data_IF_169982718755
#
_entry.id   IF_169982718755
#
_cell.length_a   1.000
_cell.length_b   1.000
_cell.length_c   1.000
_cell.angle_alpha   90.00
_cell.angle_beta   90.00
_cell.angle_gamma   90.00
#
_symmetry.space_group_name_H-M   'P 1'
#
loop_
_entity.id
_entity.type
_entity.pdbx_description
1 polymer ?
#
# COMPACT_ATOMS: atom_id res chain seq x y z
N UNK A 1 23.45 2.18 -11.92
CA UNK A 1 22.49 0.71 -12.69
C UNK A 1 21.01 1.35 -12.66
N UNK A 2 20.77 0.76 -13.82
CA UNK A 2 19.08 0.86 -14.24
C UNK A 2 18.44 0.63 -14.91
N UNK A 3 17.86 -0.62 -14.00
CA UNK A 3 16.55 -1.78 -15.12
C UNK A 3 15.64 -1.05 -14.62
N UNK A 4 14.86 -0.23 -14.60
CA UNK A 4 13.81 0.05 -13.86
C UNK A 4 12.45 0.36 -15.20
N UNK A 5 12.67 0.27 -16.51
CA UNK A 5 11.66 0.06 -17.19
C UNK A 5 10.84 -1.02 -17.50
N UNK A 6 12.12 -2.28 -18.00
CA UNK A 6 11.77 -3.70 -18.23
C UNK A 6 11.14 -4.12 -16.79
N UNK A 7 11.23 -4.11 -16.08
CA UNK A 7 10.85 -4.55 -14.92
C UNK A 7 9.18 -4.39 -14.54
N UNK A 8 8.74 -2.96 -14.65
CA UNK A 8 7.43 -2.48 -14.44
C UNK A 8 6.65 -3.20 -15.74
N UNK A 9 6.84 -3.00 -17.15
CA UNK A 9 6.13 -4.13 -17.94
C UNK A 9 6.00 -5.32 -17.14
N UNK A 10 6.53 -6.34 -17.36
CA UNK A 10 6.41 -7.63 -16.60
C UNK A 10 5.45 -7.33 -15.20
N UNK A 11 5.56 -6.54 -14.41
CA UNK A 11 4.45 -6.34 -13.60
C UNK A 11 3.53 -6.22 -14.43
N UNK A 12 3.47 -4.74 -14.91
CA UNK A 12 1.67 -4.85 -15.70
C UNK A 12 1.07 -5.85 -16.38
N UNK A 13 1.91 -7.24 -17.00
CA UNK A 13 1.62 -8.21 -18.45
C UNK A 13 0.95 -9.27 -17.01
N UNK A 14 2.06 -9.58 -15.34
CA UNK A 14 1.72 -10.47 -14.48
C UNK A 14 -0.25 -9.78 -14.00
N UNK A 15 0.05 -8.71 -13.66
CA UNK A 15 -1.60 -8.09 -13.04
C UNK A 15 -2.47 -8.08 -14.14
N UNK A 16 -2.19 -7.90 -14.94
CA UNK A 16 -3.03 -8.12 -16.25
C UNK A 16 -3.52 -9.82 -16.46
N UNK A 17 -2.90 -10.55 -16.15
CA UNK A 17 -2.42 -11.84 -16.37
C UNK A 17 -3.31 -12.30 -15.32
N UNK A 18 -2.97 -11.74 -14.01
CA UNK A 18 -4.00 -12.70 -12.74
C UNK A 18 -5.30 -12.41 -12.98
N UNK A 19 -5.80 -10.58 -12.89
CA UNK A 19 -7.03 -10.90 -13.25
C UNK A 19 -7.88 -11.14 -14.75
N UNK A 20 -7.22 -11.13 -15.62
CA UNK A 20 -8.05 -11.93 -16.98
C UNK A 20 -8.12 -13.54 -16.09
N UNK A 21 -7.46 -14.38 -15.41
CA UNK A 21 -7.63 -15.27 -14.84
C UNK A 21 -9.19 -15.29 -13.42
N UNK A 22 -8.88 -14.24 -13.21
CA UNK A 22 -9.84 -14.20 -11.80
C UNK A 22 -11.06 -14.07 -12.78
N UNK A 23 -11.15 -13.18 -13.72
CA UNK A 23 -12.60 -12.99 -14.64
C UNK A 23 -13.35 -14.09 -14.99
N UNK A 24 -11.89 -15.02 -15.81
CA UNK A 24 -12.74 -16.53 -16.77
C UNK A 24 -12.99 -17.09 -14.94
N UNK A 25 -12.03 -17.07 -14.24
CA UNK A 25 -12.60 -18.12 -12.99
C UNK A 25 -14.15 -17.68 -12.77
N UNK A 26 -14.37 -16.53 -12.28
CA UNK A 26 -15.43 -15.90 -11.31
C UNK A 26 -16.79 -16.56 -12.58
N UNK A 27 -16.40 -16.11 -14.20
CA UNK A 27 -17.39 -16.57 -15.08
C UNK A 27 -17.56 -18.16 -14.99
N UNK A 28 -16.36 -18.93 -15.03
CA UNK A 28 -17.01 -20.32 -14.97
C UNK A 28 -17.37 -21.08 -13.55
N UNK A 29 -17.02 -20.15 -12.61
CA UNK A 29 -17.66 -20.65 -11.37
C UNK A 29 -19.18 -20.25 -10.76
N UNK A 30 -19.77 -18.83 -11.59
CA UNK A 30 -20.82 -18.46 -11.14
C UNK A 30 -21.86 -19.59 -11.26
N UNK A 31 -21.96 -20.10 -12.49
CA UNK A 31 -23.15 -21.27 -12.89
C UNK A 31 -22.95 -22.43 -11.96
N UNK A 32 -21.53 -22.55 -11.53
CA UNK A 32 -21.37 -23.70 -10.66
C UNK A 32 -22.10 -23.82 -9.27
N UNK A 33 -21.58 -22.69 -9.07
CA UNK A 33 -22.26 -22.05 -7.61
C UNK A 33 -23.90 -21.92 -7.50
N UNK A 34 -24.37 -21.96 -8.52
CA UNK A 34 -25.40 -21.30 -8.32
C UNK A 34 -26.40 -21.86 -9.65
N UNK A 35 -27.16 -23.35 -9.59
CA UNK A 35 -27.45 -24.72 -10.48
C UNK A 35 -28.68 -23.99 -11.44
N UNK A 36 -29.65 -22.91 -10.86
CA UNK A 36 -30.47 -22.06 -11.51
C UNK A 36 -30.19 -21.02 -12.36
N UNK A 37 -29.20 -20.87 -12.72
CA UNK A 37 -28.58 -19.86 -13.48
C UNK A 37 -28.01 -20.65 -15.23
N UNK A 38 -28.30 -20.08 -15.83
CA UNK A 38 -27.49 -20.19 -17.26
C UNK A 38 -26.20 -20.35 -17.46
N UNK A 39 -25.50 -21.22 -17.95
CA UNK A 39 -24.06 -20.95 -18.42
C UNK A 39 -23.87 -20.39 -19.25
N UNK A 40 -22.72 -18.92 -19.25
CA UNK A 40 -22.16 -18.12 -19.92
C UNK A 40 -21.86 -18.93 -21.70
N UNK A 41 -21.70 -20.15 -21.76
CA UNK A 41 -22.12 -21.04 -23.23
C UNK A 41 -23.37 -21.18 -23.93
N UNK A 42 -24.61 -20.60 -22.55
CA UNK A 42 -25.72 -20.74 -23.51
C UNK A 42 -26.32 -19.39 -23.64
N UNK A 43 -25.90 -18.66 -22.41
CA UNK A 43 -26.48 -16.84 -22.57
C UNK A 43 -25.44 -16.16 -22.57
N UNK A 44 -24.48 -15.63 -23.11
CA UNK A 44 -23.56 -14.99 -22.93
C UNK A 44 -23.99 -13.43 -22.54
N UNK A 45 -24.78 -12.92 -22.98
CA UNK A 45 -25.98 -11.58 -22.46
C UNK A 45 -26.03 -11.75 -20.88
N UNK A 46 -26.23 -12.53 -20.55
CA UNK A 46 -26.17 -12.20 -18.98
C UNK A 46 -25.07 -12.07 -18.00
N UNK A 47 -23.80 -11.77 -19.01
CA UNK A 47 -22.64 -12.30 -18.31
C UNK A 47 -22.13 -10.69 -18.45
N UNK A 48 -22.35 -9.88 -19.29
CA UNK A 48 -22.19 -8.63 -19.75
C UNK A 48 -21.68 -7.67 -18.76
N UNK A 49 -22.73 -6.97 -18.10
CA UNK A 49 -22.83 -6.50 -16.77
C UNK A 49 -21.71 -6.87 -15.75
N UNK A 50 -21.66 -8.27 -15.52
CA UNK A 50 -20.41 -8.26 -14.70
C UNK A 50 -19.32 -8.27 -15.19
N UNK A 51 -18.90 -8.73 -16.48
CA UNK A 51 -17.61 -8.30 -16.54
C UNK A 51 -17.91 -7.02 -17.07
N UNK A 52 -18.88 -6.06 -17.73
CA UNK A 52 -18.28 -4.39 -17.12
C UNK A 52 -17.72 -4.05 -15.71
N UNK A 53 -17.96 -4.64 -14.69
CA UNK A 53 -18.04 -4.65 -13.31
C UNK A 53 -16.52 -4.79 -12.97
N UNK A 54 -16.26 -6.23 -13.48
CA UNK A 54 -14.53 -6.87 -13.72
C UNK A 54 -13.85 -5.80 -14.43
N UNK A 55 -14.01 -5.23 -15.13
CA UNK A 55 -13.07 -4.67 -16.22
C UNK A 55 -12.97 -2.94 -15.59
N UNK A 56 -14.01 -2.57 -14.55
CA UNK A 56 -14.39 -1.50 -13.99
C UNK A 56 -13.42 -1.38 -12.78
N UNK A 57 -13.35 -2.72 -12.01
CA UNK A 57 -12.28 -3.36 -10.88
C UNK A 57 -11.07 -3.21 -11.33
N UNK A 58 -10.72 -3.78 -12.52
CA UNK A 58 -9.41 -3.70 -13.03
C UNK A 58 -8.78 -2.63 -12.81
N UNK A 59 -9.72 -1.36 -13.84
CA UNK A 59 -9.28 0.21 -14.12
C UNK A 59 -9.15 0.45 -12.62
N UNK A 60 -10.17 0.60 -11.86
CA UNK A 60 -9.70 1.25 -10.38
C UNK A 60 -8.24 0.61 -9.66
N UNK A 61 -8.23 -0.06 -9.80
CA UNK A 61 -6.55 -1.18 -9.50
C UNK A 61 -5.75 -0.27 -10.13
N UNK A 62 -5.91 -0.13 -11.93
CA UNK A 62 -4.57 0.22 -11.95
C UNK A 62 -4.46 1.77 -11.51
N UNK A 63 -5.62 2.38 -11.35
CA UNK A 63 -5.47 3.74 -11.57
C UNK A 63 -5.31 4.09 -9.71
N UNK A 64 -5.53 3.68 -8.81
CA UNK A 64 -5.13 3.36 -7.48
C UNK A 64 -3.48 3.23 -7.52
N UNK A 65 -3.35 2.00 -7.94
CA UNK A 65 -1.88 1.27 -7.71
C UNK A 65 -0.77 1.92 -8.36
N UNK A 66 -1.16 3.40 -9.43
CA UNK A 66 -0.24 4.30 -10.19
C UNK A 66 -0.42 5.86 -10.10
N UNK A 67 -1.53 6.10 -9.66
CA UNK A 67 -2.32 7.82 -9.59
C UNK A 67 -2.74 7.97 -8.04
N UNK A 68 -3.27 7.12 -7.74
CA UNK A 68 -3.56 8.21 -6.10
C UNK A 68 -3.02 7.55 -5.45
N UNK A 69 -2.29 6.44 -4.82
CA UNK A 69 -2.00 5.94 -3.80
C UNK A 69 -0.29 6.81 -3.83
N UNK A 70 0.07 6.91 -4.78
CA UNK A 70 1.48 7.70 -4.71
C UNK A 70 1.29 9.30 -4.71
N UNK A 71 0.02 10.23 -5.17
CA UNK A 71 0.10 11.08 -4.68
C UNK A 71 -0.43 11.85 -3.46
N UNK A 72 -1.73 10.92 -3.13
CA UNK A 72 -2.10 10.97 -1.98
C UNK A 72 -1.70 10.44 -0.94
N UNK A 73 -0.90 9.83 -0.86
CA UNK A 73 -0.25 9.54 0.29
C UNK A 73 1.01 10.15 1.19
N UNK A 74 1.48 10.21 -0.17
CA UNK A 74 2.87 11.36 0.15
C UNK A 74 2.31 12.88 0.86
N UNK A 75 1.33 12.65 0.15
CA UNK A 75 0.75 14.16 0.99
C UNK A 75 0.07 13.79 2.25
N UNK A 76 -0.01 12.48 2.49
CA UNK A 76 -1.07 12.39 4.07
C UNK A 76 -2.45 12.74 4.01
N UNK A 77 -3.27 12.82 2.73
CA UNK A 77 -4.31 13.33 2.49
C UNK A 77 -5.30 12.59 2.58
N UNK A 78 -5.52 11.51 4.11
CA UNK A 78 -6.15 10.59 4.42
C UNK A 78 -7.76 10.82 4.57
N UNK A 79 -8.56 11.98 4.57
CA UNK A 79 -9.31 12.31 3.98
C UNK A 79 -10.36 12.26 2.61
N UNK A 80 -9.25 12.61 1.86
CA UNK A 80 -9.71 12.51 0.11
C UNK A 80 -9.84 10.84 -0.37
N UNK A 81 -8.68 10.37 0.27
CA UNK A 81 -8.08 9.17 -0.07
C UNK A 81 -9.78 8.13 0.42
N UNK A 82 -10.31 8.34 1.54
CA UNK A 82 -11.72 7.80 2.18
C UNK A 82 -12.34 8.38 1.45
N UNK A 83 -12.67 9.58 1.19
CA UNK A 83 -13.63 9.79 -0.09
C UNK A 83 -13.75 8.93 -1.33
N UNK A 84 -12.71 9.10 -1.97
CA UNK A 84 -12.29 8.41 -3.05
C UNK A 84 -12.85 7.24 -2.85
N UNK A 85 -12.16 6.46 -1.91
CA UNK A 85 -12.68 4.99 -1.84
C UNK A 85 -14.43 4.44 -1.85
N UNK A 86 -15.06 5.89 -0.95
CA UNK A 86 -16.78 6.03 -1.18
C UNK A 86 -17.19 6.25 -2.34
N UNK A 87 -16.77 7.06 -3.44
CA UNK A 87 -17.42 7.65 -4.63
C UNK A 87 -16.86 6.27 -5.84
N UNK A 88 -15.61 5.28 -5.72
CA UNK A 88 -15.00 4.59 -6.48
C UNK A 88 -16.05 3.04 -5.71
N UNK A 89 -16.97 3.07 -4.68
CA UNK A 89 -17.81 1.97 -4.47
C UNK A 89 -19.11 2.55 -4.76
N UNK A 90 -19.62 3.28 -4.76
CA UNK A 90 -21.01 3.69 -5.24
C UNK A 90 -21.03 4.03 -6.59
N UNK A 91 -20.05 4.10 -7.44
CA UNK A 91 -19.81 4.06 -8.93
C UNK A 91 -19.87 2.32 -8.96
N UNK A 92 -19.02 1.56 -8.58
CA UNK A 92 -19.41 0.22 -8.66
C UNK A 92 -20.78 -0.60 -8.51
N UNK A 93 -21.55 -0.01 -7.59
CA UNK A 93 -23.04 -0.13 -7.50
C UNK A 93 -23.92 0.58 -8.20
N UNK A 94 -23.62 1.57 -9.03
CA UNK A 94 -24.23 2.00 -10.07
C UNK A 94 -24.02 1.57 -11.63
N UNK A 95 -22.85 0.63 -11.94
CA UNK A 95 -22.51 0.01 -12.92
C UNK A 95 -23.50 -1.13 -13.63
N UNK A 96 -24.04 -1.69 -12.66
CA UNK A 96 -25.10 -2.94 -12.82
C UNK A 96 -26.63 -2.15 -13.79
N UNK A 97 -26.91 -1.32 -13.06
CA UNK A 97 -28.00 -0.38 -13.02
C UNK A 97 -27.90 0.38 -13.82
N UNK A 98 -26.63 1.12 -14.41
CA UNK A 98 -27.02 1.43 -15.84
C UNK A 98 -26.72 0.60 -17.04
N UNK A 99 -26.19 -0.63 -16.71
CA UNK A 99 -26.17 -1.18 -17.54
C UNK A 99 -27.76 -1.95 -17.94
N UNK A 100 -28.65 -2.04 -17.26
CA UNK A 100 -29.85 -2.65 -16.82
C UNK A 100 -30.35 -1.33 -17.65
N UNK A 101 -30.51 0.15 -17.20
CA UNK A 101 -31.42 1.12 -17.44
C UNK A 101 -30.89 1.38 -19.04
N UNK A 102 -29.84 1.67 -19.44
CA UNK A 102 -29.24 1.45 -20.77
C UNK A 102 -29.50 0.48 -22.00
N UNK A 103 -28.88 -0.72 -21.67
CA UNK A 103 -29.02 -1.71 -22.30
C UNK A 103 -29.60 -3.03 -22.61
N UNK A 104 -30.41 -2.95 -21.26
CA UNK A 104 -31.15 -3.91 -20.84
C UNK A 104 -30.94 -5.25 -20.15
N UNK A 105 -29.06 -4.80 -19.91
CA UNK A 105 -28.55 -6.23 -19.51
C UNK A 105 -28.88 -6.32 -18.27
N UNK A 106 -29.34 -7.75 -17.89
CA UNK A 106 -29.25 -8.63 -16.82
C UNK A 106 -28.38 -8.88 -16.29
N UNK A 107 -28.30 -9.54 -15.04
CA UNK A 107 -26.89 -9.78 -14.50
C UNK A 107 -27.54 -11.56 -13.37
N UNK A 108 -26.50 -12.26 -13.50
CA UNK A 108 -26.95 -13.75 -13.00
C UNK A 108 -27.10 -13.35 -11.92
N UNK A 109 -27.90 -14.25 -11.33
CA UNK A 109 -28.75 -14.42 -10.47
C UNK A 109 -29.89 -13.36 -9.64
N UNK A 110 -30.50 -12.81 -10.74
CA UNK A 110 -31.55 -11.56 -10.86
C UNK A 110 -32.48 -12.12 -11.56
N UNK A 111 -33.57 -12.20 -10.79
CA UNK A 111 -35.09 -12.55 -11.61
C UNK A 111 -35.32 -11.15 -13.01
N UNK A 112 -35.74 -11.74 -13.71
CA UNK A 112 -35.73 -11.39 -15.10
C UNK A 112 -36.81 -10.33 -14.80
N UNK A 113 -36.12 -8.78 -14.89
CA UNK A 113 -36.69 -7.77 -15.76
C UNK A 113 -36.48 -7.31 -14.46
N UNK A 114 -35.72 -7.68 -13.01
CA UNK A 114 -35.70 -7.00 -11.78
C UNK A 114 -34.37 -5.88 -12.29
N UNK A 115 -34.07 -4.50 -11.60
CA UNK A 115 -33.11 -3.98 -11.15
C UNK A 115 -32.20 -4.78 -10.40
N UNK A 116 -30.48 -5.05 -11.42
CA UNK A 116 -29.56 -5.83 -10.43
C UNK A 116 -28.45 -4.80 -9.73
N UNK A 117 -29.45 -4.89 -8.58
CA UNK A 117 -28.26 -4.18 -7.46
C UNK A 117 -27.57 -5.36 -6.86
N UNK A 118 -26.20 -5.07 -7.51
CA UNK A 118 -25.08 -5.64 -6.70
C UNK A 118 -24.14 -5.23 -5.74
N UNK A 119 -23.60 -5.96 -4.89
CA UNK A 119 -22.61 -5.67 -4.29
C UNK A 119 -21.02 -6.11 -4.62
N UNK A 120 -21.27 -7.31 -5.41
CA UNK A 120 -20.01 -7.35 -6.30
C UNK A 120 -18.81 -5.72 -6.43
N UNK A 121 -19.87 -4.94 -6.99
CA UNK A 121 -18.73 -3.43 -7.64
C UNK A 121 -17.98 -3.06 -5.72
N UNK A 122 -18.87 -3.07 -5.31
CA UNK A 122 -18.60 -2.29 -3.77
C UNK A 122 -17.42 -3.25 -3.17
N UNK A 123 -17.94 -4.20 -2.89
CA UNK A 123 -17.21 -5.03 -2.22
C UNK A 123 -15.39 -5.23 -2.95
N UNK A 124 -15.90 -5.51 -4.35
CA UNK A 124 -14.65 -5.64 -4.93
C UNK A 124 -13.61 -4.16 -5.39
N UNK A 125 -14.47 -2.96 -4.92
CA UNK A 125 -13.75 -1.90 -5.46
C UNK A 125 -12.92 -1.48 -3.97
N UNK A 126 -13.19 -1.96 -2.74
CA UNK A 126 -13.07 -1.82 -1.26
C UNK A 126 -12.05 -3.05 -1.36
N UNK A 127 -11.80 -4.18 -1.77
CA UNK A 127 -10.87 -5.39 -1.68
C UNK A 127 -9.34 -4.72 -2.65
N UNK A 128 -9.93 -4.52 -3.81
CA UNK A 128 -8.62 -3.87 -5.02
C UNK A 128 -8.07 -2.57 -4.05
N UNK A 129 -8.77 -1.95 -3.78
CA UNK A 129 -7.88 -0.10 -3.60
C UNK A 129 -6.89 -0.80 -1.93
N UNK A 130 -7.52 -1.50 -1.20
CA UNK A 130 -6.87 -2.00 0.08
C UNK A 130 -5.48 -3.32 -0.58
N UNK A 131 -5.80 -3.92 -1.41
CA UNK A 131 -4.78 -4.69 -1.94
C UNK A 131 -3.86 -4.25 -2.59
N UNK A 132 -4.18 -2.97 -3.90
CA UNK A 132 -2.98 -1.90 -4.15
C UNK A 132 -2.26 -1.12 -3.15
N UNK A 133 -2.59 -0.65 -1.69
CA UNK A 133 -2.28 -0.28 -1.02
C UNK A 133 -1.31 -1.43 -0.18
N UNK A 134 -1.25 -2.56 0.38
CA UNK A 134 -0.84 -2.96 0.65
C UNK A 134 0.41 -3.48 -0.13
N UNK A 135 0.48 -3.77 -1.31
CA UNK A 135 1.23 -3.92 -2.36
C UNK A 135 2.62 -3.13 -2.34
N UNK A 136 1.30 -1.68 -1.98
CA UNK A 136 3.04 -0.50 -1.62
C UNK A 136 3.30 -0.59 -0.44
N UNK A 137 2.81 -0.88 0.12
CA UNK A 137 3.38 -0.70 1.56
C UNK A 137 4.70 -2.12 1.52
N UNK A 138 3.95 -3.02 0.95
CA UNK A 138 5.55 -4.00 0.62
C UNK A 138 6.50 -3.72 0.10
N UNK A 139 6.26 -2.70 -1.08
CA UNK A 139 7.40 -2.42 -1.99
C UNK A 139 8.09 -1.65 -1.13
N UNK A 140 7.68 -0.60 -0.03
CA UNK A 140 8.45 0.73 0.36
C UNK A 140 9.41 -0.11 1.54
N UNK A 141 8.90 -1.08 2.19
CA UNK A 141 9.34 -1.57 3.25
C UNK A 141 10.32 -2.33 2.65
N UNK A 142 10.13 -3.17 1.54
CA UNK A 142 11.32 -4.05 0.85
C UNK A 142 12.59 -2.85 0.75
N UNK A 143 12.61 -1.83 -0.28
CA UNK A 143 13.27 -0.20 -0.09
C UNK A 143 14.08 -0.13 1.30
N UNK A 144 12.94 0.28 2.10
CA UNK A 144 13.64 0.71 3.61
C UNK A 144 14.27 -0.66 4.61
N UNK A 145 13.97 -1.96 4.28
CA UNK A 145 15.16 -2.73 4.64
C UNK A 145 16.87 -2.77 3.98
N UNK A 146 16.50 -2.49 2.71
CA UNK A 146 17.49 -1.85 2.08
C UNK A 146 18.16 -0.89 2.71
N UNK A 147 17.76 0.54 2.50
CA UNK A 147 18.70 0.92 3.04
C UNK A 147 18.51 1.09 4.61
N UNK A 148 17.88 0.83 5.60
CA UNK A 148 18.68 -0.07 6.83
C UNK A 148 19.88 -0.73 7.04
N UNK A 149 20.20 -1.51 6.09
CA UNK A 149 21.19 -2.30 5.09
C UNK A 149 22.09 -1.90 5.47
N UNK A 150 22.38 -0.93 4.42
CA UNK A 150 23.55 0.00 3.92
C UNK A 150 23.77 0.78 5.15
N UNK A 151 22.78 1.14 6.08
CA UNK A 151 22.85 2.18 7.03
C UNK A 151 23.37 1.34 8.39
N UNK A 152 23.25 0.52 8.72
CA UNK A 152 24.14 -0.97 9.49
C UNK A 152 25.28 -0.82 8.80
N UNK A 153 25.78 -0.95 8.26
CA UNK A 153 27.36 -1.38 7.75
C UNK A 153 27.99 -0.08 7.38
N UNK A 154 27.30 1.01 7.49
CA UNK A 154 27.82 2.64 7.25
C UNK A 154 28.47 2.87 9.22
N UNK A 155 27.17 2.31 9.94
CA UNK A 155 27.46 2.61 11.25
C UNK A 155 28.86 1.35 11.87
N UNK A 156 28.60 0.39 11.43
CA UNK A 156 29.93 -0.58 11.86
C UNK A 156 31.17 0.01 11.43
N UNK A 157 31.11 0.70 9.99
CA UNK A 157 32.43 0.67 9.41
C UNK A 157 32.91 2.14 10.09
N UNK A 158 32.43 3.09 10.65
CA UNK A 158 32.56 3.93 11.15
C UNK A 158 33.17 3.81 12.61
N UNK A 159 32.14 2.46 13.36
CA UNK A 159 32.73 2.41 14.92
C UNK A 159 34.23 1.87 14.84
N UNK A 160 34.04 1.09 13.69
CA UNK A 160 35.58 -0.17 14.16
C UNK A 160 36.94 1.40 13.31
N UNK A 161 36.49 1.94 12.81
CA UNK A 161 37.80 3.26 12.33
C UNK A 161 37.80 4.10 13.82
N UNK A 162 36.63 4.45 14.69
CA UNK A 162 37.14 5.06 16.04
C UNK A 162 37.49 4.16 16.82
N UNK A 163 37.43 3.05 16.43
CA UNK A 163 38.41 2.11 17.82
C UNK A 163 39.85 2.11 17.62
N UNK A 164 39.94 1.79 16.08
CA UNK A 164 41.10 2.12 15.27
C UNK A 164 41.57 3.73 15.88
N UNK A 165 41.56 4.33 15.46
CA UNK A 165 41.68 5.73 16.16
C UNK A 165 41.84 5.88 17.39
N UNK A 166 40.89 5.27 18.13
CA UNK A 166 41.18 5.14 19.72
C UNK A 166 42.24 4.60 19.85
N UNK A 167 42.60 3.46 19.62
CA UNK A 167 44.04 2.25 19.75
C UNK A 167 45.30 3.03 18.92
N UNK A 168 44.98 3.95 17.92
CA UNK A 168 46.12 4.74 17.73
C UNK A 168 46.55 5.85 18.26
N UNK A 169 45.54 6.75 18.91
CA UNK A 169 45.60 7.66 19.64
C UNK A 169 45.83 7.19 21.36
N UNK A 170 47.10 7.38 21.71
CA UNK A 170 46.84 6.75 23.31
C UNK A 170 47.08 8.55 23.67
N UNK A 171 45.27 8.67 24.48
CA UNK A 171 45.12 9.53 24.86
C UNK A 171 45.69 9.97 25.99
N UNK A 172 46.67 10.15 26.87
CA UNK A 172 47.28 10.06 28.30
C UNK A 172 46.28 9.92 29.26
N UNK A 173 46.14 9.50 29.75
CA UNK A 173 45.09 8.96 31.22
C UNK A 173 45.36 10.09 31.56
N UNK A 174 44.12 11.49 31.88
CA UNK A 174 44.38 12.27 32.61
C UNK A 174 44.20 11.70 34.48
N UNK A 175 45.53 11.87 34.75
CA UNK A 175 45.55 11.04 36.38
C UNK A 175 44.52 11.85 36.81
N UNK A 176 43.86 11.28 37.54
CA UNK A 176 43.01 11.08 39.17
C UNK A 176 44.13 11.96 40.06
N UNK A 177 43.89 13.17 39.56
CA UNK A 177 44.87 14.50 40.92
C UNK A 177 43.79 15.01 41.63
N UNK A 178 42.63 13.70 42.41
CA UNK A 178 42.24 14.89 43.51
C UNK A 178 43.41 14.62 44.38
N UNK A 179 43.99 15.86 44.36
CA UNK A 179 44.77 16.32 45.72
C UNK A 179 43.92 16.74 46.82
N UNK A 180 43.70 16.53 47.81
CA UNK A 180 42.71 17.07 49.26
C UNK A 180 43.38 18.66 49.31
N UNK A 181 41.80 19.08 48.97
CA UNK A 181 42.20 20.34 49.29
C UNK A 181 41.88 20.65 50.82
N UNK A 182 43.64 21.31 51.52
CA UNK A 182 43.14 21.59 52.66
C UNK A 182 42.50 22.95 52.98
N UNK A 183 41.57 23.27 53.68
CA UNK A 183 40.96 24.29 54.01
C UNK A 183 41.46 25.28 54.73
N UNK A 184 42.45 26.35 54.73
CA UNK A 184 42.95 27.36 54.91
C UNK A 184 41.97 28.20 56.09
N UNK A 185 42.40 28.00 57.18
CA UNK A 185 41.71 28.85 57.90
C UNK A 185 41.81 30.93 57.38
N UNK A 186 41.25 31.29 56.96
CA UNK A 186 41.07 33.00 57.21
C UNK A 186 40.24 33.33 58.37
N UNK A 187 40.19 33.70 59.48
CA UNK A 187 39.54 35.29 60.20
C UNK A 187 40.14 36.10 59.56
N UNK A 188 39.50 37.32 59.49
CA UNK A 188 39.80 38.63 60.44
C UNK A 188 38.36 38.93 60.80
N UNK A 189 38.82 39.75 61.86
CA UNK A 189 37.81 41.06 62.79
C UNK A 189 36.60 41.86 61.75
N UNK A 190 35.84 42.04 63.34
CA UNK A 190 35.34 43.06 63.45
C UNK A 190 35.78 44.75 62.70
N UNK A 191 34.90 45.76 62.17
CA UNK A 191 34.55 46.64 62.98
C UNK A 191 33.52 47.43 62.20
N UNK A 192 32.69 48.47 62.69
CA UNK A 192 31.87 49.34 62.57
C UNK A 192 30.83 49.72 61.27
N UNK A 193 29.52 49.79 62.31
CA UNK A 193 29.22 50.85 62.23
C UNK A 193 27.40 50.47 62.64
#
# INVERSE_FOLDING_TARGET
MKPQATNRTISYALYAALWLILVILQTLLTPLLSPEEESVFTQPSLYYSTWLTDLYLVLIFYLNYYIFAPQLMRRRLFRSYLWLLVITALLGLMIPILCYSVWGLTMPGFAPNAVPISSLGVIGAVAVIMIGLAVRGLLEWDALGVENGELKEEILRLKTQLEEERKASPTPSIMDDTAPLTPTTHHPHEEGL
#
